data_IF_598234856327
#
_entry.id   IF_598234856327
#
_cell.length_a   1.000
_cell.length_b   1.000
_cell.length_c   1.000
_cell.angle_alpha   90.00
_cell.angle_beta   90.00
_cell.angle_gamma   90.00
#
_symmetry.space_group_name_H-M   'P 1'
#
loop_
_entity.id
_entity.type
_entity.pdbx_description
1 polymer ?
#
# COMPACT_ATOMS: atom_id res chain seq x y z
N UNK A 1 -23.55 -6.49 -18.35
CA UNK A 1 -23.22 -5.62 -17.83
C UNK A 1 -23.21 -4.76 -17.19
N UNK A 2 -22.64 -4.23 -16.44
CA UNK A 2 -23.16 -3.20 -15.09
C UNK A 2 -23.14 -2.11 -15.87
N UNK A 3 -24.08 -1.16 -15.73
CA UNK A 3 -24.41 0.31 -16.12
C UNK A 3 -23.25 1.05 -15.08
N UNK A 4 -22.31 2.01 -15.31
CA UNK A 4 -22.11 2.80 -14.04
C UNK A 4 -20.74 2.73 -14.17
N UNK A 5 -19.95 3.01 -13.41
CA UNK A 5 -18.26 2.83 -12.72
C UNK A 5 -18.49 1.96 -11.59
N UNK A 6 -17.61 2.47 -10.72
CA UNK A 6 -16.22 0.95 -9.47
C UNK A 6 -17.81 1.88 -8.52
N UNK A 7 -17.63 2.78 -8.30
CA UNK A 7 -18.49 3.08 -7.24
C UNK A 7 -19.95 2.52 -7.11
N UNK A 8 -20.42 2.30 -8.30
CA UNK A 8 -21.78 1.73 -8.33
C UNK A 8 -21.91 0.17 -8.39
N UNK A 9 -20.73 -0.17 -8.74
CA UNK A 9 -20.42 -1.89 -8.84
C UNK A 9 -20.30 -1.93 -7.06
N UNK A 10 -19.74 -1.46 -6.20
CA UNK A 10 -19.56 -1.83 -5.02
C UNK A 10 -19.98 -1.11 -3.82
N UNK A 11 -21.38 -0.77 -4.33
CA UNK A 11 -22.48 -0.03 -3.58
C UNK A 11 -23.13 -0.52 -2.28
N UNK A 12 -23.16 -1.66 -2.58
CA UNK A 12 -23.24 -2.93 -1.35
C UNK A 12 -22.56 -2.62 -0.48
N UNK A 13 -21.05 -2.59 -0.71
CA UNK A 13 -19.82 -3.33 0.17
C UNK A 13 -18.91 -1.62 1.09
N UNK A 14 -18.71 -0.72 0.15
CA UNK A 14 -18.02 0.37 0.20
C UNK A 14 -18.33 1.39 -0.40
N UNK A 15 -17.41 2.70 -0.25
CA UNK A 15 -17.53 3.66 -0.96
C UNK A 15 -16.16 3.35 -2.00
N UNK A 16 -15.77 3.69 -2.93
CA UNK A 16 -14.63 4.25 -4.01
C UNK A 16 -14.14 5.78 -3.94
N UNK A 17 -13.25 5.72 -3.45
CA UNK A 17 -12.30 6.91 -3.03
C UNK A 17 -11.40 7.30 -3.97
N UNK A 18 -10.89 8.33 -4.85
CA UNK A 18 -9.43 8.87 -5.53
C UNK A 18 -9.04 9.96 -5.07
N UNK A 19 -7.79 9.71 -4.73
CA UNK A 19 -6.90 11.08 -4.21
C UNK A 19 -6.83 11.72 -5.48
N UNK A 20 -6.72 12.91 -5.21
CA UNK A 20 -6.77 13.97 -6.84
C UNK A 20 -5.91 15.50 -5.91
N UNK A 21 -5.49 15.50 -7.44
CA UNK A 21 -4.61 16.85 -7.52
C UNK A 21 -5.26 18.02 -8.39
N UNK A 22 -4.64 19.24 -8.31
CA UNK A 22 -5.20 19.79 -8.93
C UNK A 22 -5.80 19.80 -10.41
N UNK A 23 -5.05 19.52 -11.14
CA UNK A 23 -5.03 19.02 -12.63
C UNK A 23 -6.27 18.18 -12.69
N UNK A 24 -6.95 17.31 -11.99
CA UNK A 24 -7.87 16.07 -11.78
C UNK A 24 -9.05 17.06 -11.82
N UNK A 25 -9.09 18.18 -10.68
CA UNK A 25 -10.13 18.78 -10.47
C UNK A 25 -10.26 19.93 -11.40
N UNK A 26 -9.69 20.03 -12.62
CA UNK A 26 -9.55 21.46 -13.59
C UNK A 26 -9.58 20.82 -15.01
N UNK A 27 -9.35 19.72 -14.96
CA UNK A 27 -9.35 18.85 -16.51
C UNK A 27 -10.96 18.58 -16.71
N UNK A 28 -11.82 18.95 -17.81
CA UNK A 28 -13.26 18.34 -18.12
C UNK A 28 -12.88 16.48 -17.91
N UNK A 29 -12.27 15.92 -18.73
CA UNK A 29 -11.95 14.70 -18.61
C UNK A 29 -11.21 13.37 -17.41
N UNK A 30 -10.77 14.24 -16.84
CA UNK A 30 -10.88 14.15 -15.43
C UNK A 30 -11.76 14.09 -14.16
N UNK A 31 -12.68 15.52 -14.41
CA UNK A 31 -13.84 15.75 -13.49
C UNK A 31 -14.81 14.27 -14.03
N UNK A 32 -14.88 13.85 -15.26
CA UNK A 32 -15.75 13.15 -15.89
C UNK A 32 -16.02 11.35 -15.31
N UNK A 33 -14.25 11.70 -15.16
CA UNK A 33 -13.77 9.84 -14.93
C UNK A 33 -14.01 9.79 -13.39
N UNK A 34 -13.91 10.75 -12.77
CA UNK A 34 -14.02 11.09 -10.87
C UNK A 34 -15.32 11.01 -11.20
N UNK A 35 -16.28 11.46 -11.40
CA UNK A 35 -17.81 11.36 -11.58
C UNK A 35 -18.28 9.97 -11.65
N UNK A 36 -17.66 9.68 -12.77
CA UNK A 36 -18.39 8.18 -13.31
C UNK A 36 -18.09 7.21 -11.71
N UNK A 37 -16.52 7.33 -11.45
CA UNK A 37 -16.14 6.10 -10.84
C UNK A 37 -16.19 6.36 -9.08
N UNK A 38 -15.97 7.23 -8.34
CA UNK A 38 -15.95 7.63 -7.36
C UNK A 38 -16.61 8.26 -6.55
N UNK A 39 -16.99 7.91 -5.25
CA UNK A 39 -18.25 8.78 -3.89
C UNK A 39 -17.23 8.87 -2.89
N UNK A 40 -16.30 9.36 -3.11
CA UNK A 40 -15.39 9.52 -2.05
C UNK A 40 -14.16 10.39 -2.56
N UNK A 41 -13.06 11.50 -2.21
CA UNK A 41 -12.20 11.67 -2.76
C UNK A 41 -11.26 12.32 -1.01
N UNK A 42 -9.79 12.20 -1.89
CA UNK A 42 -8.77 12.79 -0.81
C UNK A 42 -8.04 13.72 -1.20
N UNK A 43 -7.95 14.90 -1.25
CA UNK A 43 -6.64 15.56 -1.53
C UNK A 43 -5.68 15.41 -1.30
N UNK A 44 -4.49 14.92 -2.30
CA UNK A 44 -3.54 14.22 -2.38
C UNK A 44 -2.13 14.95 -1.47
N UNK A 45 -2.05 16.12 -1.47
CA UNK A 45 -1.00 16.97 -1.19
C UNK A 45 -1.79 18.39 -0.29
N UNK A 46 -2.55 19.19 -1.21
CA UNK A 46 -2.88 20.09 -1.04
C UNK A 46 -3.99 20.79 0.86
N UNK A 47 -4.46 20.01 1.22
CA UNK A 47 -4.53 19.58 2.42
C UNK A 47 -3.77 19.62 3.98
N UNK A 48 -2.04 18.71 3.05
CA UNK A 48 -0.98 18.77 4.37
C UNK A 48 -0.43 19.62 5.12
N UNK A 49 -0.34 19.62 6.52
CA UNK A 49 0.32 21.27 7.30
C UNK A 49 1.24 22.22 6.05
N UNK A 50 2.29 21.69 5.89
CA UNK A 50 2.82 22.30 5.09
C UNK A 50 2.25 23.37 3.70
N UNK A 51 1.23 22.64 3.28
CA UNK A 51 0.64 23.15 2.05
C UNK A 51 -0.23 24.49 2.64
N UNK A 52 -1.22 24.41 3.68
CA UNK A 52 -2.34 24.84 4.38
C UNK A 52 -1.69 26.27 4.93
N UNK A 53 -0.52 25.61 6.25
CA UNK A 53 0.03 26.55 7.02
C UNK A 53 1.51 26.65 6.53
N UNK A 54 2.64 27.24 5.93
CA UNK A 54 3.45 26.78 5.59
C UNK A 54 4.50 27.81 6.78
N UNK A 55 4.04 29.01 7.13
CA UNK A 55 4.43 29.46 8.20
C UNK A 55 3.09 29.79 9.18
N UNK A 56 3.89 29.85 10.44
CA UNK A 56 3.32 30.38 11.92
C UNK A 56 1.91 31.19 11.42
N UNK A 57 0.48 30.83 11.47
CA UNK A 57 -0.40 32.27 11.10
C UNK A 57 -0.31 32.42 9.73
N UNK A 58 0.37 32.00 8.77
CA UNK A 58 -0.26 32.51 7.58
C UNK A 58 -0.38 31.29 6.45
N UNK A 59 -1.48 31.29 6.15
CA UNK A 59 -2.50 30.47 5.38
C UNK A 59 -2.53 30.26 4.80
N UNK A 60 -2.68 29.84 3.50
CA UNK A 60 -2.81 29.13 2.19
C UNK A 60 -4.28 28.12 2.12
N UNK A 61 -5.12 28.65 1.71
CA UNK A 61 -6.06 27.89 1.41
C UNK A 61 -6.64 27.99 -0.23
N UNK A 62 -5.76 28.28 -1.12
CA UNK A 62 -6.18 28.37 -2.28
C UNK A 62 -6.78 27.26 -3.17
N UNK A 63 -5.68 25.86 -2.98
CA UNK A 63 -5.38 24.59 -3.64
C UNK A 63 -6.60 23.68 -2.64
N UNK A 64 -6.24 24.08 -1.68
CA UNK A 64 -7.59 22.89 -0.52
C UNK A 64 -8.75 23.36 -1.15
N UNK A 65 -8.94 24.71 -1.04
CA UNK A 65 -10.48 25.33 -1.40
C UNK A 65 -10.89 24.85 -2.51
N UNK A 66 -10.32 25.27 -3.51
CA UNK A 66 -10.63 24.40 -5.34
C UNK A 66 -10.90 22.54 -4.93
N UNK A 67 -10.54 21.96 -4.26
CA UNK A 67 -10.49 20.42 -4.17
C UNK A 67 -11.83 20.51 -3.26
N UNK A 68 -12.35 21.31 -2.23
CA UNK A 68 -12.89 21.06 -1.10
C UNK A 68 -14.40 22.07 -2.15
N UNK A 69 -14.39 22.81 -2.97
CA UNK A 69 -15.37 23.27 -3.49
C UNK A 69 -15.86 22.41 -4.51
N UNK A 70 -14.74 21.90 -5.11
CA UNK A 70 -15.49 20.88 -6.14
C UNK A 70 -15.91 19.29 -5.65
N UNK A 71 -15.77 19.31 -4.90
CA UNK A 71 -16.51 18.44 -3.35
C UNK A 71 -17.93 18.43 -3.48
N UNK A 72 -17.70 19.97 -3.07
CA UNK A 72 -19.26 20.48 -2.92
C UNK A 72 -20.24 20.73 -3.51
N UNK A 73 -19.44 21.19 -4.59
CA UNK A 73 -20.38 21.43 -6.07
C UNK A 73 -20.96 20.29 -6.78
N UNK A 74 -20.31 18.94 -6.04
CA UNK A 74 -20.65 17.66 -6.84
C UNK A 74 -21.27 16.48 -6.15
N UNK A 75 -21.23 17.31 -4.96
CA UNK A 75 -21.89 16.42 -3.79
C UNK A 75 -20.87 14.78 -3.30
N UNK A 76 -19.73 14.93 -3.45
CA UNK A 76 -18.89 13.97 -3.01
C UNK A 76 -18.07 14.24 -1.97
N UNK A 77 -18.49 13.32 -0.88
CA UNK A 77 -17.88 13.81 0.24
C UNK A 77 -16.15 13.06 0.36
N UNK A 78 -15.68 14.16 1.33
CA UNK A 78 -14.28 14.61 1.08
C UNK A 78 -13.71 13.65 2.61
N UNK A 79 -12.71 13.04 2.41
CA UNK A 79 -11.26 12.38 3.24
C UNK A 79 -10.20 14.10 4.14
N UNK A 80 -10.36 14.23 4.82
CA UNK A 80 -9.09 15.52 5.39
C UNK A 80 -8.15 14.44 5.52
N UNK A 81 -6.83 14.81 4.68
CA UNK A 81 -5.96 14.21 4.90
C UNK A 81 -4.45 15.16 4.66
N UNK A 82 -3.57 15.90 5.64
CA UNK A 82 -4.01 14.73 7.34
C UNK A 82 -3.43 16.05 8.23
N UNK A 83 -3.88 16.00 9.30
CA UNK A 83 -3.80 17.02 10.29
C UNK A 83 -2.01 17.13 11.31
N UNK A 84 -1.59 15.68 11.74
CA UNK A 84 -0.22 15.60 12.22
C UNK A 84 0.17 14.70 11.20
N UNK A 85 1.62 15.03 11.13
CA UNK A 85 2.50 14.08 10.40
C UNK A 85 3.50 14.57 10.93
N UNK A 86 4.81 13.80 10.39
CA UNK A 86 6.54 14.32 10.35
C UNK A 86 6.68 14.22 9.32
N UNK A 87 6.08 14.15 7.97
CA UNK A 87 6.65 14.89 6.76
C UNK A 87 5.56 16.17 6.20
N UNK A 88 6.07 17.02 5.12
CA UNK A 88 5.38 17.58 5.11
C UNK A 88 4.51 18.61 6.25
N UNK A 89 5.04 19.14 6.79
CA UNK A 89 4.85 19.91 8.18
C UNK A 89 5.78 21.34 8.78
N UNK A 90 5.70 22.63 7.97
CA UNK A 90 6.41 23.35 8.55
C UNK A 90 7.54 23.15 9.69
N UNK A 91 8.80 23.91 9.21
CA UNK A 91 9.36 23.44 10.84
C UNK A 91 9.33 24.69 11.85
N UNK A 92 8.34 25.73 11.64
CA UNK A 92 8.09 26.69 12.37
C UNK A 92 7.06 25.68 13.39
N UNK A 93 6.62 24.85 13.32
CA UNK A 93 6.31 24.06 14.39
C UNK A 93 6.79 23.39 15.64
N UNK A 94 8.50 23.56 15.29
CA UNK A 94 8.61 22.55 16.61
C UNK A 94 9.86 23.50 17.29
N UNK A 95 10.06 24.91 16.29
CA UNK A 95 11.04 25.52 16.72
C UNK A 95 10.73 27.05 16.79
N UNK A 96 11.24 28.05 18.40
CA UNK A 96 11.56 28.87 18.44
C UNK A 96 12.25 30.05 17.78
N UNK A 97 12.08 31.31 17.87
CA UNK A 97 12.94 32.28 17.00
C UNK A 97 14.76 32.09 17.52
N UNK A 98 14.87 31.26 18.76
CA UNK A 98 15.97 31.20 18.51
C UNK A 98 16.51 29.74 17.90
N UNK A 99 15.68 29.08 17.00
CA UNK A 99 15.96 27.32 16.66
C UNK A 99 16.17 26.54 17.50
N UNK A 100 15.60 26.90 18.56
CA UNK A 100 15.72 25.31 19.53
C UNK A 100 14.03 24.90 19.94
N UNK A 101 14.12 23.84 20.06
CA UNK A 101 12.89 23.16 19.88
C UNK A 101 12.05 23.91 21.46
N UNK A 102 10.60 23.89 20.36
CA UNK A 102 9.57 24.43 21.93
C UNK A 102 9.13 23.78 22.57
N UNK A 103 8.83 24.04 23.56
CA UNK A 103 7.89 23.19 25.00
C UNK A 103 7.00 22.33 24.36
N UNK A 104 6.66 21.25 25.45
CA UNK A 104 5.43 20.44 25.07
C UNK A 104 4.18 21.58 25.16
N UNK A 105 3.84 22.49 25.76
CA UNK A 105 2.72 23.01 25.62
C UNK A 105 2.94 23.74 24.52
N UNK A 106 3.61 24.72 23.85
CA UNK A 106 3.61 25.30 22.81
C UNK A 106 3.73 24.35 21.78
N UNK A 107 4.07 23.48 21.63
CA UNK A 107 3.71 22.34 20.75
C UNK A 107 1.96 21.96 20.79
N UNK A 108 1.60 22.01 21.68
CA UNK A 108 0.62 21.77 21.50
C UNK A 108 -0.37 22.65 21.44
N UNK A 109 -0.31 23.80 21.99
CA UNK A 109 -0.96 25.31 21.39
C UNK A 109 -0.47 25.34 19.86
N UNK A 110 0.26 25.39 19.55
CA UNK A 110 0.33 25.06 17.80
C UNK A 110 -0.54 24.28 17.20
N UNK A 111 -0.65 23.44 17.62
CA UNK A 111 -1.31 21.72 17.05
C UNK A 111 -2.44 22.27 17.46
N UNK A 112 -2.83 22.87 18.40
CA UNK A 112 -4.03 22.72 18.56
C UNK A 112 -5.09 24.23 17.69
N UNK A 113 -4.22 24.92 17.59
CA UNK A 113 -4.85 25.87 16.89
C UNK A 113 -4.85 25.08 14.96
N UNK A 114 -3.53 24.72 14.22
CA UNK A 114 -3.39 24.33 13.05
C UNK A 114 -4.88 22.94 12.89
N UNK A 115 -5.04 22.15 14.27
CA UNK A 115 -6.28 21.46 13.91
C UNK A 115 -7.75 22.28 13.88
N UNK A 116 -7.82 22.94 15.07
CA UNK A 116 -9.29 23.98 14.56
C UNK A 116 -9.32 24.15 13.61
N UNK A 117 -8.09 25.20 13.39
CA UNK A 117 -8.47 26.43 12.10
C UNK A 117 -9.07 25.40 10.94
N UNK A 118 -8.24 24.24 10.41
CA UNK A 118 -8.11 23.65 9.53
C UNK A 118 -9.61 22.58 9.23
N UNK A 119 -9.91 22.01 10.53
CA UNK A 119 -11.10 21.23 10.63
C UNK A 119 -12.22 22.22 10.78
N UNK A 120 -12.19 23.39 11.34
CA UNK A 120 -13.69 23.91 10.82
C UNK A 120 -13.66 24.80 9.60
N UNK A 121 -12.83 25.48 8.98
CA UNK A 121 -12.71 25.46 7.84
C UNK A 121 -13.69 24.72 7.04
N UNK A 122 -13.10 23.04 7.13
CA UNK A 122 -14.22 22.13 6.09
C UNK A 122 -15.13 21.37 6.77
N UNK A 123 -15.26 21.04 7.94
CA UNK A 123 -16.19 20.82 8.69
C UNK A 123 -17.52 20.17 7.58
N UNK A 124 -18.32 21.08 6.47
CA UNK A 124 -19.17 21.01 6.00
C UNK A 124 -18.84 19.65 5.10
N UNK A 125 -17.94 19.27 4.34
CA UNK A 125 -17.94 18.55 3.73
C UNK A 125 -16.79 17.59 3.43
N UNK A 126 -15.78 17.87 4.37
CA UNK A 126 -15.03 16.18 5.28
C UNK A 126 -15.95 15.76 6.26
N UNK A 127 -16.29 14.22 5.95
CA UNK A 127 -16.72 13.54 6.89
C UNK A 127 -15.67 12.32 7.87
N UNK A 128 -14.23 12.40 7.46
CA UNK A 128 -13.17 11.97 8.14
C UNK A 128 -11.99 12.44 8.21
N UNK A 129 -11.20 12.49 9.16
CA UNK A 129 -9.81 13.08 9.01
C UNK A 129 -8.89 12.19 9.56
N UNK A 130 -7.92 11.62 8.55
CA UNK A 130 -6.45 11.29 8.81
C UNK A 130 -6.12 12.30 9.95
N UNK A 131 -6.10 11.79 11.41
CA UNK A 131 -5.74 12.62 12.34
C UNK A 131 -4.40 12.53 12.57
N UNK A 132 -3.69 11.34 12.76
CA UNK A 132 -2.35 11.45 12.95
C UNK A 132 -1.95 10.39 11.65
N UNK A 133 -0.52 10.65 11.19
CA UNK A 133 -0.05 9.70 10.07
C UNK A 133 1.07 9.53 10.26
N UNK A 134 0.94 8.11 10.32
CA UNK A 134 2.87 7.29 10.23
C UNK A 134 3.39 7.45 11.86
N UNK A 135 2.69 7.40 12.91
CA UNK A 135 3.43 7.32 14.14
C UNK A 135 4.41 6.41 14.56
N UNK A 136 4.50 5.44 14.45
CA UNK A 136 4.58 4.24 14.47
C UNK A 136 5.96 3.52 13.98
N UNK A 137 6.87 2.37 14.57
CA UNK A 137 8.05 2.03 13.40
C UNK A 137 7.71 1.33 13.05
N UNK A 138 8.76 0.60 11.79
CA UNK A 138 8.48 -0.55 10.87
C UNK A 138 9.57 -1.73 11.94
N UNK A 139 10.64 -0.91 12.17
CA UNK A 139 11.51 -1.80 12.35
C UNK A 139 11.00 -2.89 14.08
N UNK A 140 10.97 -4.24 13.88
CA UNK A 140 10.76 -4.75 15.17
C UNK A 140 11.55 -5.29 15.93
N UNK A 141 12.33 -5.43 16.13
CA UNK A 141 13.89 -4.97 16.89
C UNK A 141 13.59 -3.37 17.79
N UNK A 142 13.26 -2.59 17.81
CA UNK A 142 13.08 -1.08 17.96
C UNK A 142 12.26 -1.22 19.75
N UNK A 143 13.29 -0.61 20.48
CA UNK A 143 12.64 -0.49 21.63
C UNK A 143 11.50 0.02 22.02
N UNK A 144 11.30 1.59 21.40
CA UNK A 144 10.19 1.95 21.19
C UNK A 144 9.42 1.70 20.27
N UNK A 145 7.49 1.58 20.28
CA UNK A 145 7.01 1.34 19.23
C UNK A 145 6.51 3.03 18.32
N UNK A 146 7.16 4.01 18.60
CA UNK A 146 6.31 5.07 18.08
C UNK A 146 8.18 5.36 17.31
N UNK A 147 7.85 6.25 15.97
CA UNK A 147 8.45 6.80 15.50
C UNK A 147 9.25 7.95 16.18
N UNK A 148 10.41 7.94 15.70
CA UNK A 148 11.30 8.92 17.06
C UNK A 148 11.24 10.50 15.75
N UNK A 149 9.96 11.02 15.83
CA UNK A 149 10.16 12.28 15.03
C UNK A 149 10.51 13.69 15.59
N UNK A 150 10.05 14.96 15.80
CA UNK A 150 10.22 15.63 15.99
C UNK A 150 9.07 15.81 17.20
N UNK A 151 7.78 15.89 16.70
CA UNK A 151 6.58 15.28 17.83
C UNK A 151 7.10 14.44 18.91
N UNK A 152 7.60 13.22 18.90
CA UNK A 152 7.56 12.72 19.79
C UNK A 152 9.20 13.41 20.43
N UNK A 153 10.03 13.65 20.01
CA UNK A 153 10.84 13.72 21.03
C UNK A 153 10.88 14.86 22.01
N UNK A 154 9.94 16.20 21.02
CA UNK A 154 9.37 17.28 22.45
C UNK A 154 8.27 16.82 23.40
N UNK A 155 7.11 15.52 22.77
CA UNK A 155 5.92 15.72 23.49
C UNK A 155 5.80 13.94 23.91
N UNK A 156 6.43 13.22 23.70
CA UNK A 156 6.67 11.78 23.90
C UNK A 156 4.96 11.04 22.76
N UNK A 157 4.72 10.32 23.38
CA UNK A 157 3.48 9.54 22.77
C UNK A 157 1.78 10.28 22.83
N UNK A 158 2.15 11.73 24.17
CA UNK A 158 1.23 12.44 24.11
C UNK A 158 0.26 13.17 23.09
N UNK A 159 1.77 13.85 22.12
CA UNK A 159 0.55 14.19 20.95
C UNK A 159 -0.49 13.43 20.27
N UNK A 160 -0.31 12.50 20.31
CA UNK A 160 -0.96 11.28 19.29
C UNK A 160 -2.38 11.25 20.07
N UNK A 161 -2.72 11.40 21.56
CA UNK A 161 -4.23 11.53 21.56
C UNK A 161 -4.32 12.40 21.79
N UNK A 162 -3.49 13.84 22.00
CA UNK A 162 -3.81 15.23 22.37
C UNK A 162 -4.69 15.81 20.60
N UNK A 163 -4.13 15.16 19.50
CA UNK A 163 -4.54 15.30 17.91
C UNK A 163 -5.67 14.84 17.89
N UNK A 164 -6.13 13.96 18.67
CA UNK A 164 -7.68 13.07 18.20
C UNK A 164 -8.17 14.02 19.30
N UNK A 165 -8.47 14.28 20.43
CA UNK A 165 -9.02 15.19 21.42
C UNK A 165 -9.39 16.41 20.66
N UNK A 166 -8.16 16.97 20.09
CA UNK A 166 -7.98 18.47 19.46
C UNK A 166 -9.18 18.25 18.24
N UNK A 167 -9.25 17.29 17.50
CA UNK A 167 -9.77 16.79 16.31
C UNK A 167 -11.53 16.75 16.38
N UNK A 168 -11.77 16.60 17.64
CA UNK A 168 -12.95 15.93 17.94
C UNK A 168 -13.35 17.37 18.66
N UNK A 169 -12.92 18.07 19.33
CA UNK A 169 -13.38 19.96 19.79
C UNK A 169 -14.07 20.35 18.55
N UNK A 170 -13.07 19.93 17.26
CA UNK A 170 -13.30 21.01 16.33
C UNK A 170 -14.47 20.53 15.52
N UNK A 171 -14.70 19.37 15.10
CA UNK A 171 -16.16 18.45 14.54
C UNK A 171 -16.25 17.69 14.98
N UNK A 172 -17.25 17.31 16.26
CA UNK A 172 -17.15 15.82 16.97
C UNK A 172 -18.37 15.19 16.19
N UNK A 173 -18.29 15.38 14.94
CA UNK A 173 -19.49 14.73 13.91
C UNK A 173 -18.31 13.75 12.93
N UNK A 174 -17.29 14.08 12.65
CA UNK A 174 -15.91 13.60 12.05
C UNK A 174 -15.63 12.38 12.56
N UNK A 175 -15.27 11.75 11.62
CA UNK A 175 -14.73 10.03 11.95
C UNK A 175 -13.44 10.36 11.89
N UNK A 176 -12.94 9.61 13.08
CA UNK A 176 -11.07 10.00 13.32
C UNK A 176 -10.19 8.94 13.20
N UNK A 177 -9.09 8.86 12.29
CA UNK A 177 -8.68 7.60 11.48
C UNK A 177 -7.20 7.61 12.63
N UNK A 178 -6.61 6.86 12.59
CA UNK A 178 -5.00 6.68 12.77
C UNK A 178 -4.62 6.17 11.44
N UNK A 179 -3.89 6.39 10.66
CA UNK A 179 -3.48 6.05 9.28
C UNK A 179 -2.36 5.89 9.12
N UNK A 180 -2.02 4.58 8.54
CA UNK A 180 -0.17 4.69 8.10
C UNK A 180 0.09 3.49 7.54
N UNK A 181 0.91 2.87 6.48
CA UNK A 181 1.33 2.34 6.00
C UNK A 181 2.15 1.04 6.59
N UNK A 182 2.26 -0.23 5.97
CA UNK A 182 2.75 -1.85 6.34
C UNK A 182 2.09 -2.15 7.39
N UNK A 183 0.83 -1.81 7.75
CA UNK A 183 -0.40 -1.72 8.97
C UNK A 183 -0.90 -3.26 9.00
N UNK A 184 -0.84 -4.23 7.69
CA UNK A 184 -1.22 -5.31 7.59
C UNK A 184 0.79 -6.60 7.79
N UNK A 185 1.77 -5.99 8.26
CA UNK A 185 2.92 -6.88 8.72
C UNK A 185 2.48 -6.96 10.18
N UNK A 186 2.76 -8.22 10.37
CA UNK A 186 2.66 -8.76 11.82
C UNK A 186 3.17 -7.96 13.04
N UNK A 187 4.57 -7.52 12.61
CA UNK A 187 4.84 -6.77 14.11
C UNK A 187 4.43 -5.40 13.91
N UNK A 188 4.25 -4.90 13.00
CA UNK A 188 3.66 -3.45 12.99
C UNK A 188 2.46 -2.98 13.16
N UNK A 189 1.40 -4.26 12.66
CA UNK A 189 0.25 -4.34 13.02
C UNK A 189 -0.06 -4.02 14.37
N UNK A 190 0.58 -5.56 15.02
CA UNK A 190 0.67 -5.16 16.54
C UNK A 190 0.79 -4.42 17.45
N UNK A 191 2.06 -3.32 17.06
CA UNK A 191 2.29 -1.66 17.79
C UNK A 191 0.77 -0.86 17.54
N UNK A 192 0.63 -0.88 16.30
CA UNK A 192 -0.71 0.00 15.79
C UNK A 192 -1.49 -0.50 16.79
N UNK A 193 -2.38 -1.62 17.05
CA UNK A 193 -3.00 -2.52 17.66
C UNK A 193 -3.43 -2.21 19.15
N UNK A 194 -2.12 -2.64 20.02
CA UNK A 194 -1.20 -1.70 20.49
C UNK A 194 -1.75 -0.21 20.74
N UNK A 195 -1.27 0.77 20.68
CA UNK A 195 -1.29 2.22 20.61
C UNK A 195 -3.13 2.72 20.87
N UNK A 196 -3.76 1.71 19.73
CA UNK A 196 -5.26 2.32 19.13
C UNK A 196 -5.76 1.96 20.66
N UNK A 197 -5.63 0.49 20.46
CA UNK A 197 -6.24 0.02 22.38
C UNK A 197 -6.02 0.83 23.06
N UNK A 198 -4.86 1.11 23.59
CA UNK A 198 -4.38 2.30 25.02
C UNK A 198 -4.93 3.46 25.28
N UNK A 199 -5.32 3.93 23.47
CA UNK A 199 -5.98 5.43 23.37
C UNK A 199 -7.62 5.31 23.69
N UNK A 200 -8.22 3.75 23.16
CA UNK A 200 -9.86 3.40 23.51
C UNK A 200 -10.12 3.38 25.12
N UNK A 201 -9.01 2.95 25.56
CA UNK A 201 -9.15 2.24 26.79
C UNK A 201 -9.12 3.83 27.84
N UNK A 202 -8.26 4.56 27.43
CA UNK A 202 -8.35 6.36 27.94
C UNK A 202 -9.40 6.85 27.38
N UNK A 203 -10.50 6.63 26.66
CA UNK A 203 -11.72 7.08 26.54
C UNK A 203 -10.91 8.27 25.14
N UNK A 204 -9.87 8.13 24.37
CA UNK A 204 -9.89 9.23 23.20
C UNK A 204 -10.56 9.02 21.72
N UNK A 205 -11.20 9.98 21.94
CA UNK A 205 -12.08 9.83 20.30
C UNK A 205 -11.43 9.45 18.91
N UNK A 206 -11.16 8.41 18.85
CA UNK A 206 -10.56 7.36 17.75
C UNK A 206 -11.57 6.39 17.19
N UNK A 207 -12.07 6.67 15.92
CA UNK A 207 -13.19 6.24 15.17
C UNK A 207 -12.71 4.43 14.32
N UNK A 208 -11.28 4.99 13.55
CA UNK A 208 -11.29 4.06 12.72
C UNK A 208 -9.77 4.07 12.50
N UNK A 209 -9.26 2.98 11.65
CA UNK A 209 -7.61 2.73 11.24
C UNK A 209 -8.17 2.96 9.88
N UNK A 210 -6.84 3.90 9.46
CA UNK A 210 -6.64 3.80 7.59
C UNK A 210 -5.52 2.92 7.45
N UNK A 211 -5.87 1.84 6.49
CA UNK A 211 -4.62 0.90 5.68
C UNK A 211 -4.13 1.71 4.41
N UNK A 212 -2.89 2.37 4.37
CA UNK A 212 -2.59 2.87 2.99
C UNK A 212 -2.44 1.75 1.97
N UNK A 213 -2.46 0.68 2.40
CA UNK A 213 -2.66 -0.24 1.13
C UNK A 213 -1.74 0.17 -0.35
N UNK A 214 -0.22 0.32 0.40
CA UNK A 214 0.46 0.48 -0.72
C UNK A 214 1.66 -0.64 -1.03
N UNK A 215 0.98 -1.31 -1.81
CA UNK A 215 1.07 -2.70 -2.00
C UNK A 215 2.33 -2.80 -3.32
N UNK A 216 2.60 -3.98 -3.52
CA UNK A 216 3.31 -4.90 -5.02
C UNK A 216 2.57 -6.05 -4.74
N UNK A 217 2.98 -6.06 -5.90
CA UNK A 217 2.42 -7.51 -6.74
C UNK A 217 2.77 -9.18 -5.86
N UNK A 218 3.89 -9.03 -5.31
CA UNK A 218 4.64 -9.53 -4.40
C UNK A 218 4.02 -9.49 -2.82
N UNK A 219 3.58 -8.87 -2.38
CA UNK A 219 3.00 -8.97 -1.31
C UNK A 219 2.90 -7.21 -0.78
N UNK A 220 1.99 -7.19 0.73
CA UNK A 220 1.83 -8.18 1.56
C UNK A 220 1.14 -9.28 1.22
N UNK A 221 1.22 -10.76 1.88
CA UNK A 221 0.41 -12.01 1.54
C UNK A 221 -0.91 -11.71 2.10
N UNK A 222 -1.98 -12.11 1.37
CA UNK A 222 -3.60 -11.81 1.37
C UNK A 222 -3.71 -12.70 2.79
N UNK A 223 -3.24 -13.08 3.39
CA UNK A 223 -3.21 -13.83 4.72
C UNK A 223 -2.99 -12.77 6.01
N UNK A 224 -1.95 -12.02 5.69
CA UNK A 224 -1.82 -11.09 6.52
C UNK A 224 -2.57 -10.13 6.44
N UNK A 225 -2.99 -9.39 5.34
CA UNK A 225 -4.32 -8.54 5.38
C UNK A 225 -5.09 -9.05 5.70
N UNK A 226 -5.95 -10.14 5.49
CA UNK A 226 -6.98 -10.99 6.39
C UNK A 226 -6.70 -10.77 8.00
N UNK A 227 -5.78 -10.85 8.26
CA UNK A 227 -5.66 -11.31 9.34
C UNK A 227 -5.61 -9.68 10.37
N UNK A 228 -5.16 -8.63 9.56
CA UNK A 228 -4.93 -7.17 10.28
C UNK A 228 -6.38 -6.54 10.48
N UNK A 229 -6.87 -6.76 9.14
CA UNK A 229 -8.28 -6.69 9.51
C UNK A 229 -9.51 -7.09 10.36
N UNK A 230 -9.23 -8.63 10.30
CA UNK A 230 -9.63 -9.33 11.82
C UNK A 230 -9.14 -8.91 12.79
N UNK A 231 -7.99 -8.17 13.11
CA UNK A 231 -7.62 -7.81 14.73
C UNK A 231 -7.65 -5.93 14.47
N UNK A 232 -8.09 -5.57 13.72
CA UNK A 232 -8.55 -4.25 14.09
C UNK A 232 -9.64 -3.81 14.25
N UNK A 233 -10.64 -4.71 13.51
CA UNK A 233 -12.16 -4.50 13.81
C UNK A 233 -12.74 -5.18 15.11
N UNK A 234 -11.64 -5.39 16.34
CA UNK A 234 -12.06 -5.54 17.61
C UNK A 234 -12.15 -4.47 18.19
N UNK A 235 -11.18 -3.38 17.48
CA UNK A 235 -11.02 -2.19 18.34
C UNK A 235 -12.05 -1.07 17.96
N UNK A 236 -12.54 -0.77 16.30
CA UNK A 236 -12.76 0.31 15.37
C UNK A 236 -14.05 -0.70 14.53
N UNK A 237 -15.12 0.50 14.29
CA UNK A 237 -16.13 -0.20 13.53
C UNK A 237 -15.20 0.40 12.17
N UNK A 238 -14.66 1.58 11.50
CA UNK A 238 -14.33 2.08 10.57
C UNK A 238 -12.83 1.17 10.04
N UNK A 239 -12.63 0.72 9.20
CA UNK A 239 -11.50 0.61 8.62
C UNK A 239 -11.21 0.99 6.97
N UNK A 240 -10.80 1.85 6.67
CA UNK A 240 -10.42 2.70 5.42
C UNK A 240 -9.33 1.59 4.67
N UNK A 241 -8.98 1.62 3.50
CA UNK A 241 -8.18 1.36 2.51
C UNK A 241 -7.52 2.95 1.54
N UNK A 242 -6.96 3.62 2.74
CA UNK A 242 -6.75 5.18 2.32
C UNK A 242 -6.11 5.46 1.16
N UNK A 243 -5.32 4.53 0.67
CA UNK A 243 -4.52 5.10 -0.25
C UNK A 243 -3.85 4.20 -1.37
N UNK A 244 -4.42 3.10 -1.79
CA UNK A 244 -4.93 1.81 -2.23
C UNK A 244 -3.78 1.91 -4.06
N UNK A 245 -2.81 1.67 -4.14
CA UNK A 245 -2.04 1.10 -5.16
C UNK A 245 -1.17 -0.46 -5.20
N UNK A 246 -1.33 -0.80 -6.40
CA UNK A 246 -0.15 -1.93 -5.90
C UNK A 246 0.57 -2.12 -7.51
N UNK A 247 1.79 -1.87 -6.82
CA UNK A 247 2.90 -1.81 -8.23
C UNK A 247 3.88 -2.96 -8.39
N UNK A 248 4.24 -2.47 -9.64
CA UNK A 248 4.74 -3.81 -10.09
C UNK A 248 6.04 -4.60 -9.99
N UNK A 249 6.25 -3.13 -9.23
CA UNK A 249 8.43 -3.90 -9.35
C UNK A 249 8.27 -4.36 -7.60
N UNK A 250 8.91 -5.27 -8.09
CA UNK A 250 9.45 -5.64 -6.30
C UNK A 250 10.08 -4.87 -5.50
N UNK A 251 9.60 -5.17 -4.51
CA UNK A 251 10.35 -4.32 -3.10
C UNK A 251 11.58 -4.45 -3.23
N UNK A 252 12.22 -2.96 -2.79
CA UNK A 252 14.13 -3.05 -2.40
C UNK A 252 13.83 -2.57 -1.35
N UNK A 253 13.80 -3.33 -0.59
CA UNK A 253 14.13 -3.04 1.32
C UNK A 253 12.47 -2.29 1.64
N UNK A 254 12.32 -1.12 1.91
CA UNK A 254 10.70 -0.96 2.67
C UNK A 254 9.75 -0.41 1.94
N UNK A 255 8.64 -0.49 2.66
CA UNK A 255 7.67 -0.11 1.53
C UNK A 255 7.87 0.76 0.77
N UNK A 256 8.44 2.13 1.27
CA UNK A 256 8.81 3.13 0.58
C UNK A 256 9.77 3.30 0.16
N UNK A 257 10.29 2.74 -0.17
CA UNK A 257 12.12 1.60 -1.12
C UNK A 257 11.59 1.19 -2.39
N UNK A 258 11.63 1.74 -3.66
CA UNK A 258 11.09 1.52 -4.89
C UNK A 258 11.30 1.96 -6.25
N UNK A 259 12.28 1.08 -7.40
CA UNK A 259 12.64 1.66 -8.48
C UNK A 259 11.67 2.36 -9.14
N UNK A 260 11.87 3.71 -9.51
CA UNK A 260 11.37 4.37 -10.60
C UNK A 260 11.08 4.33 -12.11
N UNK A 261 12.43 3.53 -12.47
CA UNK A 261 12.70 2.95 -13.74
C UNK A 261 11.63 1.64 -14.14
N UNK A 262 10.86 1.27 -13.39
CA UNK A 262 9.63 0.18 -13.57
C UNK A 262 10.64 -0.99 -14.36
N UNK A 263 9.47 -2.01 -15.02
CA UNK A 263 9.47 -3.25 -15.37
C UNK A 263 9.02 -3.23 -16.66
N UNK A 264 9.58 -3.87 -17.53
CA UNK A 264 8.83 -3.95 -19.15
C UNK A 264 6.90 -4.76 -18.61
N UNK A 265 6.37 -4.36 -18.96
CA UNK A 265 4.63 -4.72 -18.60
C UNK A 265 4.20 -5.99 -19.82
N UNK A 266 4.51 -7.02 -19.00
CA UNK A 266 4.25 -8.07 -20.18
C UNK A 266 3.08 -8.61 -19.36
N UNK A 267 2.28 -9.99 -20.09
CA UNK A 267 1.10 -10.30 -19.88
C UNK A 267 0.97 -10.96 -18.68
N UNK A 268 2.08 -11.14 -18.12
CA UNK A 268 2.37 -12.20 -16.94
C UNK A 268 2.53 -11.47 -15.75
N UNK A 269 3.20 -10.25 -15.85
CA UNK A 269 3.06 -8.91 -15.00
C UNK A 269 1.27 -8.62 -14.62
N UNK A 270 0.52 -8.14 -15.99
CA UNK A 270 -0.75 -7.67 -15.67
C UNK A 270 -1.52 -8.66 -15.14
N UNK A 271 -0.98 -9.93 -15.77
CA UNK A 271 -2.16 -11.05 -14.93
C UNK A 271 -2.14 -11.04 -13.10
N UNK A 272 -0.66 -10.74 -12.84
CA UNK A 272 -0.36 -10.88 -11.60
C UNK A 272 -0.93 -10.01 -10.52
N UNK A 273 -1.00 -8.54 -11.55
CA UNK A 273 -1.45 -7.42 -11.00
C UNK A 273 -2.86 -7.49 -10.58
N UNK A 274 -3.76 -8.06 -11.98
CA UNK A 274 -5.01 -8.71 -11.93
C UNK A 274 -5.80 -9.45 -10.49
N UNK A 275 -4.89 -10.50 -10.75
CA UNK A 275 -4.77 -11.39 -9.22
C UNK A 275 -4.93 -10.88 -8.21
N UNK A 276 -3.85 -9.92 -7.99
CA UNK A 276 -3.53 -9.83 -6.70
C UNK A 276 -4.73 -8.40 -6.28
N UNK A 277 -5.03 -7.93 -6.97
CA UNK A 277 -5.96 -6.70 -6.45
C UNK A 277 -7.59 -7.51 -6.60
N UNK A 278 -7.77 -8.28 -7.05
CA UNK A 278 -9.04 -9.31 -7.59
C UNK A 278 -9.15 -9.93 -5.93
N UNK A 279 -7.86 -10.63 -5.35
CA UNK A 279 -7.72 -11.17 -3.89
C UNK A 279 -7.87 -10.51 -2.65
N UNK A 280 -7.52 -8.77 -2.91
CA UNK A 280 -7.50 -7.98 -2.20
C UNK A 280 -9.14 -7.64 -2.11
N UNK A 281 -9.64 -7.02 -3.36
CA UNK A 281 -11.03 -7.10 -3.35
C UNK A 281 -11.93 -7.58 -2.69
N UNK A 282 -11.71 -9.16 -2.89
CA UNK A 282 -12.41 -10.42 -2.25
C UNK A 282 -12.62 -10.53 -0.68
N UNK A 283 -11.26 -10.02 -0.34
CA UNK A 283 -11.08 -10.02 1.38
C UNK A 283 -11.50 -8.71 1.67
N UNK A 284 -11.59 -7.50 1.29
CA UNK A 284 -12.41 -6.23 1.72
C UNK A 284 -14.13 -6.49 1.31
N UNK A 285 -14.36 -7.00 0.80
CA UNK A 285 -15.60 -7.74 0.58
C UNK A 285 -16.16 -8.14 1.90
N UNK A 286 -15.51 -9.55 2.31
CA UNK A 286 -15.84 -10.35 2.84
C UNK A 286 -15.60 -9.69 4.56
N UNK A 287 -15.11 -8.38 4.17
CA UNK A 287 -14.77 -7.71 5.99
C UNK A 287 -15.94 -6.07 5.60
N UNK A 288 -16.90 -6.28 4.66
CA UNK A 288 -17.81 -5.41 4.48
C UNK A 288 -18.25 -4.85 6.13
N UNK A 289 -18.76 -5.19 6.79
CA UNK A 289 -19.10 -5.04 8.31
C UNK A 289 -17.83 -3.95 8.82
N UNK A 290 -16.60 -3.55 8.64
CA UNK A 290 -15.94 -2.84 8.93
C UNK A 290 -15.16 -1.71 7.75
N UNK A 291 -14.70 -2.58 6.45
CA UNK A 291 -14.40 -2.42 5.90
C UNK A 291 -15.23 -0.85 4.90
N UNK A 292 -15.25 0.43 5.22
CA UNK A 292 -16.33 1.32 4.45
C UNK A 292 -16.21 1.87 3.70
N UNK A 293 -14.55 2.30 3.75
CA UNK A 293 -14.10 2.72 1.98
C UNK A 293 -12.74 2.26 1.67
N UNK A 294 -12.37 2.44 0.20
CA UNK A 294 -10.99 2.04 -0.46
C UNK A 294 -11.16 3.12 -1.24
N UNK A 295 -10.00 3.86 -1.36
CA UNK A 295 -9.35 5.29 -2.06
C UNK A 295 -8.09 4.67 -2.87
N UNK A 296 -8.29 5.07 -3.95
CA UNK A 296 -6.88 4.66 -5.05
C UNK A 296 -6.49 5.70 -4.56
N UNK A 297 -4.74 5.86 -4.68
CA UNK A 297 -3.97 6.89 -4.56
C UNK A 297 -3.75 7.17 -6.03
N UNK A 298 -4.13 8.38 -6.28
CA UNK A 298 -4.09 9.06 -7.60
C UNK A 298 -5.49 8.34 -8.65
N UNK A 299 -5.45 9.20 -9.76
CA UNK A 299 -6.29 9.06 -11.20
C UNK A 299 -5.83 8.14 -11.73
N UNK A 300 -4.41 8.10 -12.06
CA UNK A 300 -4.56 7.33 -12.97
C UNK A 300 -2.80 7.18 -13.23
N UNK A 301 -1.97 6.22 -13.13
CA UNK A 301 -0.41 5.51 -13.56
C UNK A 301 0.06 7.41 -13.78
N UNK A 302 -0.33 8.46 -14.67
CA UNK A 302 0.05 9.57 -14.95
C UNK A 302 0.55 10.14 -13.52
N UNK A 303 -0.17 10.49 -12.52
CA UNK A 303 -0.72 11.06 -11.16
C UNK A 303 0.39 10.39 -10.09
N UNK A 304 0.23 9.27 -10.66
CA UNK A 304 1.02 8.57 -9.42
C UNK A 304 2.37 8.81 -8.50
N UNK A 305 2.53 8.67 -7.45
CA UNK A 305 3.63 9.18 -6.65
C UNK A 305 4.46 8.57 -6.42
N UNK A 306 4.32 7.35 -7.06
CA UNK A 306 5.40 6.36 -7.45
C UNK A 306 5.91 6.59 -8.99
N UNK A 307 5.70 7.12 -9.68
CA UNK A 307 5.87 7.22 -11.09
C UNK A 307 4.96 6.10 -12.47
N UNK A 308 4.86 6.66 -13.63
CA UNK A 308 4.15 5.48 -14.25
C UNK A 308 4.30 4.06 -15.14
N UNK A 309 5.87 4.38 -14.50
CA UNK A 309 6.72 2.83 -15.07
C UNK A 309 5.76 1.72 -13.74
N UNK A 310 5.89 2.20 -12.61
CA UNK A 310 5.52 1.22 -11.65
C UNK A 310 3.78 0.99 -12.01
N UNK A 311 3.48 1.39 -12.99
CA UNK A 311 2.29 0.48 -13.50
C UNK A 311 0.86 0.84 -12.41
N UNK A 312 0.99 1.36 -11.53
CA UNK A 312 -0.27 0.43 -10.20
C UNK A 312 -1.68 0.68 -10.13
N UNK A 313 -2.14 1.67 -10.65
CA UNK A 313 -3.34 1.94 -10.42
C UNK A 313 -4.60 1.26 -12.32
N UNK A 314 -5.91 0.94 -11.84
CA UNK A 314 -6.64 0.63 -12.58
C UNK A 314 -7.04 1.41 -13.63
N UNK A 315 -6.14 2.92 -14.13
CA UNK A 315 -6.38 3.62 -15.27
C UNK A 315 -4.78 4.03 -15.76
N UNK A 316 -4.41 3.89 -16.71
CA UNK A 316 -3.50 3.83 -17.35
C UNK A 316 -2.65 5.28 -17.36
N UNK A 317 -1.29 5.71 -17.68
CA UNK A 317 -1.06 7.16 -18.12
C UNK A 317 -1.59 7.65 -18.83
N UNK A 318 -2.45 7.53 -19.73
CA UNK A 318 -3.50 7.95 -21.03
C UNK A 318 -5.02 8.02 -20.28
N UNK A 319 -5.17 7.67 -18.85
CA UNK A 319 -6.15 7.70 -18.27
C UNK A 319 -7.52 6.86 -19.19
N UNK A 320 -6.73 5.92 -19.65
CA UNK A 320 -7.54 4.79 -20.37
C UNK A 320 -8.05 3.62 -19.39
N UNK A 321 -8.86 3.33 -19.03
CA UNK A 321 -9.07 1.57 -18.24
C UNK A 321 -8.17 0.25 -18.72
N UNK A 322 -7.77 -0.55 -17.82
CA UNK A 322 -6.87 -1.28 -18.09
C UNK A 322 -7.79 -2.57 -18.02
N UNK A 323 -7.59 -3.86 -18.49
CA UNK A 323 -8.13 -4.61 -18.12
C UNK A 323 -8.31 -5.10 -16.32
N UNK A 324 -7.56 -4.58 -15.78
CA UNK A 324 -7.80 -4.48 -14.23
C UNK A 324 -8.54 -3.82 -13.67
N UNK A 325 -9.13 -2.62 -14.77
CA UNK A 325 -10.57 -1.89 -14.36
C UNK A 325 -12.01 -2.85 -14.73
N UNK A 326 -11.83 -3.45 -15.65
CA UNK A 326 -12.83 -5.01 -15.61
C UNK A 326 -12.77 -5.91 -15.03
N UNK A 327 -12.19 -5.77 -14.17
CA UNK A 327 -11.85 -7.07 -13.38
C UNK A 327 -12.38 -6.88 -12.51
N UNK A 328 -11.79 -5.57 -11.61
CA UNK A 328 -12.84 -4.61 -10.19
C UNK A 328 -14.24 -4.47 -10.22
N UNK A 329 -14.32 -3.71 -11.54
CA UNK A 329 -15.93 -3.37 -11.36
C UNK A 329 -16.87 -4.66 -11.92
N UNK A 330 -16.57 -5.78 -12.77
CA UNK A 330 -16.93 -7.21 -12.55
C UNK A 330 -17.14 -8.31 -12.00
N UNK A 331 -16.21 -8.22 -10.78
CA UNK A 331 -16.00 -8.89 -9.60
C UNK A 331 -17.23 -10.09 -9.75
N UNK A 332 -18.43 -10.04 -9.81
CA UNK A 332 -19.35 -11.18 -9.53
C UNK A 332 -19.49 -11.86 -11.14
N UNK A 333 -18.95 -11.31 -11.88
CA UNK A 333 -19.18 -12.28 -13.49
C UNK A 333 -18.11 -12.54 -14.03
N UNK A 334 -16.77 -12.01 -13.57
CA UNK A 334 -15.10 -12.88 -13.77
C UNK A 334 -15.24 -14.35 -13.79
N UNK A 335 -14.79 -14.76 -14.85
CA UNK A 335 -13.58 -16.11 -14.91
C UNK A 335 -12.79 -15.95 -15.03
N UNK A 336 -11.55 -16.93 -14.63
CA UNK A 336 -10.27 -17.52 -15.31
C UNK A 336 -9.67 -16.23 -16.70
N UNK A 337 -10.96 -17.13 -17.99
CA UNK A 337 -10.84 -16.13 -18.99
C UNK A 337 -10.39 -14.29 -18.66
N UNK A 338 -11.79 -13.86 -17.93
CA UNK A 338 -11.47 -12.36 -17.58
C UNK A 338 -10.19 -11.77 -17.63
N UNK A 339 -9.31 -12.87 -16.80
CA UNK A 339 -7.49 -12.08 -16.71
C UNK A 339 -7.02 -12.34 -17.88
N UNK A 340 -6.07 -11.07 -18.20
CA UNK A 340 -4.92 -11.28 -19.11
C UNK A 340 -4.18 -12.32 -19.03
N UNK A 341 -4.64 -13.20 -20.36
CA UNK A 341 -4.33 -14.64 -20.86
C UNK A 341 -2.49 -14.70 -20.86
N UNK A 342 -1.72 -15.28 -20.58
CA UNK A 342 -0.16 -15.73 -20.71
C UNK A 342 -0.04 -15.48 -22.46
N UNK A 343 0.89 -14.74 -23.00
CA UNK A 343 1.21 -14.36 -24.75
C UNK A 343 2.74 -14.56 -24.37
N UNK A 344 3.15 -15.07 -25.57
CA UNK A 344 4.28 -14.59 -26.27
C UNK A 344 5.33 -16.11 -25.71
N UNK A 345 6.48 -14.97 -24.97
CA UNK A 345 7.30 -15.59 -24.23
C UNK A 345 7.47 -15.87 -22.23
N UNK A 346 6.06 -15.34 -22.26
CA UNK A 346 5.38 -15.71 -21.24
C UNK A 346 4.54 -16.76 -20.41
N UNK A 347 4.63 -17.85 -22.27
CA UNK A 347 3.90 -19.05 -22.09
C UNK A 347 5.12 -19.73 -21.16
N UNK A 348 4.59 -20.50 -20.13
CA UNK A 348 5.88 -21.38 -19.61
C UNK A 348 5.07 -22.87 -20.99
N UNK A 349 6.58 -23.43 -21.04
CA UNK A 349 6.83 -24.72 -22.15
C UNK A 349 6.68 -26.00 -20.98
N UNK A 350 6.09 -26.84 -20.57
CA UNK A 350 5.85 -27.94 -19.59
C UNK A 350 6.86 -28.72 -20.10
N UNK A 351 7.46 -29.12 -21.25
CA UNK A 351 9.16 -29.47 -21.24
C UNK A 351 10.18 -29.70 -20.58
N UNK A 352 10.09 -29.45 -18.87
CA UNK A 352 10.88 -29.73 -18.29
C UNK A 352 11.74 -31.08 -18.38
N UNK A 353 13.26 -31.27 -18.22
CA UNK A 353 13.97 -31.80 -18.05
C UNK A 353 15.08 -32.23 -17.02
N UNK A 354 14.94 -32.79 -16.17
CA UNK A 354 16.12 -32.96 -15.06
C UNK A 354 17.48 -32.07 -15.82
N UNK A 355 18.20 -31.40 -15.18
CA UNK A 355 19.45 -31.16 -15.30
C UNK A 355 20.88 -31.62 -15.03
N UNK A 356 20.71 -33.34 -15.91
CA UNK A 356 21.32 -34.22 -15.37
C UNK A 356 22.69 -33.92 -15.05
N UNK A 357 23.07 -32.71 -15.83
CA UNK A 357 24.67 -32.49 -15.02
C UNK A 357 25.02 -31.54 -14.10
N UNK A 358 23.97 -30.96 -13.32
CA UNK A 358 23.73 -30.15 -12.06
C UNK A 358 23.32 -31.29 -10.71
N UNK A 359 22.29 -31.86 -10.94
CA UNK A 359 21.94 -32.68 -10.14
C UNK A 359 22.40 -33.18 -9.45
N UNK A 360 22.28 -33.56 -8.35
CA UNK A 360 22.33 -34.95 -7.17
C UNK A 360 21.67 -36.06 -7.83
N UNK A 361 22.73 -37.36 -7.68
CA UNK A 361 22.47 -38.48 -8.37
C UNK A 361 20.77 -38.68 -7.79
N UNK A 362 19.69 -39.05 -9.19
CA UNK A 362 18.44 -39.36 -8.19
C UNK A 362 17.47 -38.06 -8.16
N UNK A 363 18.12 -36.98 -7.90
CA UNK A 363 17.22 -35.98 -7.81
C UNK A 363 16.64 -35.33 -9.23
N UNK A 364 15.56 -35.47 -9.01
CA UNK A 364 14.64 -34.48 -10.51
C UNK A 364 15.06 -32.77 -10.58
N UNK A 365 14.92 -32.34 -9.38
CA UNK A 365 15.01 -31.06 -9.71
C UNK A 365 16.88 -30.30 -8.87
N UNK A 366 17.09 -29.52 -10.09
CA UNK A 366 16.36 -28.47 -11.00
C UNK A 366 16.76 -29.24 -12.20
N UNK A 367 15.29 -28.63 -13.04
CA UNK A 367 14.76 -28.90 -13.87
C UNK A 367 14.97 -27.68 -15.10
N UNK A 368 15.20 -27.64 -16.30
CA UNK A 368 15.64 -27.15 -17.43
C UNK A 368 14.47 -27.52 -18.68
N UNK A 369 13.65 -26.15 -18.94
CA UNK A 369 12.83 -26.70 -20.06
C UNK A 369 13.95 -26.10 -21.21
N UNK A 370 12.89 -26.53 -22.62
CA UNK A 370 13.39 -25.59 -24.00
C UNK A 370 13.62 -24.10 -24.34
N UNK A 371 12.68 -23.39 -23.12
CA UNK A 371 12.86 -21.80 -23.21
C UNK A 371 14.14 -21.28 -22.18
N UNK A 372 14.63 -22.47 -21.74
CA UNK A 372 16.03 -22.01 -20.89
C UNK A 372 15.39 -21.58 -19.48
N UNK A 373 14.32 -22.01 -19.37
CA UNK A 373 13.85 -21.53 -17.77
C UNK A 373 13.92 -22.51 -16.75
N UNK A 374 14.38 -21.99 -15.60
CA UNK A 374 15.10 -23.26 -14.67
C UNK A 374 13.84 -22.99 -13.41
N UNK A 375 13.50 -24.26 -13.21
CA UNK A 375 12.77 -24.78 -12.06
C UNK A 375 13.59 -25.21 -11.59
N UNK A 376 13.12 -24.65 -9.70
CA UNK A 376 13.67 -25.39 -8.95
C UNK A 376 12.64 -25.72 -7.55
N UNK A 377 12.94 -26.99 -6.82
CA UNK A 377 12.33 -27.02 -5.69
C UNK A 377 13.15 -27.37 -4.73
N UNK A 378 12.19 -26.94 -3.39
CA UNK A 378 12.70 -27.27 -2.23
C UNK A 378 11.62 -27.41 -1.15
N UNK A 379 11.76 -28.42 -0.07
CA UNK A 379 11.45 -28.92 1.26
C UNK A 379 11.64 -27.91 1.80
N UNK A 380 10.94 -26.96 2.83
CA UNK A 380 11.23 -26.06 3.89
C UNK A 380 9.61 -25.43 4.88
N UNK A 381 9.17 -26.47 5.32
CA UNK A 381 7.57 -26.65 5.45
C UNK A 381 7.40 -25.06 6.82
N UNK A 382 8.71 -25.41 7.08
CA UNK A 382 9.05 -23.90 8.51
C UNK A 382 8.92 -22.67 7.87
N UNK A 383 9.43 -22.43 6.64
CA UNK A 383 9.72 -21.46 5.85
C UNK A 383 8.58 -20.63 5.55
N UNK A 384 8.49 -19.28 5.51
CA UNK A 384 7.27 -18.06 5.09
C UNK A 384 7.66 -17.56 3.66
N UNK A 385 8.69 -17.41 3.40
CA UNK A 385 8.98 -17.23 1.91
C UNK A 385 10.14 -17.60 1.71
N UNK A 386 10.03 -18.39 -0.03
CA UNK A 386 11.56 -18.97 -0.76
C UNK A 386 11.44 -18.87 -2.07
N UNK A 387 12.76 -18.15 -2.77
CA UNK A 387 12.73 -17.63 -3.35
C UNK A 387 14.02 -17.82 -4.38
N UNK A 388 13.65 -18.43 -5.97
CA UNK A 388 14.58 -18.59 -6.80
C UNK A 388 15.72 -17.28 -7.22
N UNK A 389 17.02 -17.84 -6.89
CA UNK A 389 18.10 -16.37 -7.36
C UNK A 389 18.82 -17.04 -8.39
N UNK A 390 18.82 -16.38 -9.57
CA UNK A 390 20.04 -16.70 -11.15
C UNK A 390 19.46 -15.64 -11.62
N UNK A 391 20.57 -15.64 -12.31
CA UNK A 391 20.41 -14.34 -13.61
C UNK A 391 20.67 -12.76 -13.30
N UNK A 392 20.82 -12.94 -12.28
CA UNK A 392 21.03 -11.09 -11.05
C UNK A 392 19.26 -10.92 -10.86
N UNK A 393 18.27 -12.20 -10.54
CA UNK A 393 17.07 -11.73 -10.41
C UNK A 393 16.53 -12.77 -9.54
N UNK A 394 15.54 -12.66 -8.55
CA UNK A 394 14.66 -13.28 -7.64
C UNK A 394 13.52 -13.32 -7.82
N UNK A 395 13.24 -14.89 -8.02
CA UNK A 395 11.75 -15.33 -8.39
C UNK A 395 11.51 -15.88 -7.12
N UNK A 396 9.98 -15.74 -7.29
CA UNK A 396 9.39 -16.30 -5.76
C UNK A 396 8.67 -17.18 -5.90
N UNK A 397 8.76 -18.46 -5.18
CA UNK A 397 8.67 -19.68 -5.32
C UNK A 397 6.95 -19.87 -4.56
N UNK A 398 6.40 -21.05 -4.92
CA UNK A 398 5.14 -21.03 -4.24
C UNK A 398 4.84 -22.24 -3.70
N UNK A 399 4.70 -22.34 -2.67
CA UNK A 399 4.02 -23.45 -1.17
C UNK A 399 3.09 -23.92 -1.96
N UNK A 400 3.34 -25.66 -1.35
CA UNK A 400 2.20 -26.59 -1.87
C UNK A 400 1.43 -26.86 -1.14
N UNK A 401 1.41 -26.54 0.22
CA UNK A 401 0.82 -26.10 1.53
C UNK A 401 1.30 -27.62 2.55
N UNK A 402 2.36 -28.06 1.73
CA UNK A 402 2.66 -29.11 2.94
C UNK A 402 4.11 -28.85 2.74
N UNK A 403 4.47 -27.68 2.64
CA UNK A 403 6.04 -26.99 2.63
C UNK A 403 7.24 -27.71 1.36
N UNK A 404 6.12 -27.81 0.67
CA UNK A 404 7.42 -27.92 -0.55
C UNK A 404 7.10 -26.94 -1.41
N UNK A 405 8.07 -26.14 -2.07
CA UNK A 405 8.22 -24.88 -2.68
C UNK A 405 8.65 -25.46 -4.14
N UNK A 406 7.89 -24.84 -4.97
CA UNK A 406 8.49 -25.07 -6.61
C UNK A 406 8.51 -23.04 -7.22
N UNK A 407 9.39 -23.30 -7.96
CA UNK A 407 9.09 -21.81 -8.46
C UNK A 407 10.32 -22.02 -9.78
N UNK A 408 9.74 -21.02 -10.75
CA UNK A 408 10.67 -21.02 -12.32
C UNK A 408 11.05 -19.61 -12.29
N UNK A 409 12.42 -19.95 -13.14
CA UNK A 409 13.13 -18.46 -13.95
C UNK A 409 12.24 -18.28 -14.82
N UNK A 410 12.46 -16.96 -15.14
CA UNK A 410 12.22 -16.65 -16.70
C UNK A 410 13.24 -17.27 -17.62
N UNK A 411 13.53 -16.64 -19.09
CA UNK A 411 14.27 -17.42 -20.12
C UNK A 411 16.16 -16.78 -19.52
N UNK A 412 16.58 -18.01 -19.35
CA UNK A 412 18.10 -18.21 -19.16
C UNK A 412 19.07 -17.46 -20.43
N UNK A 413 19.93 -16.56 -20.65
CA UNK A 413 21.25 -16.83 -21.40
C UNK A 413 21.56 -18.37 -21.74
N UNK A 414 22.20 -18.40 -22.94
CA UNK A 414 23.41 -20.05 -22.62
C UNK A 414 24.67 -19.62 -22.13
N UNK A 415 24.57 -20.96 -21.51
CA UNK A 415 25.96 -20.89 -20.67
C UNK A 415 25.68 -21.52 -19.01
N UNK A 416 26.23 -21.30 -18.41
CA UNK A 416 26.03 -21.95 -17.07
C UNK A 416 25.59 -20.95 -16.21
N UNK A 417 25.24 -21.22 -15.53
CA UNK A 417 24.26 -19.86 -14.37
C UNK A 417 24.50 -20.74 -13.13
N UNK A 418 25.13 -19.93 -12.00
CA UNK A 418 25.05 -20.29 -10.65
C UNK A 418 23.69 -19.33 -10.30
N UNK A 419 23.18 -20.66 -9.47
CA UNK A 419 22.11 -20.32 -8.73
C UNK A 419 22.30 -20.28 -7.42
N UNK A 420 20.87 -19.85 -5.89
CA UNK A 420 21.28 -20.18 -5.19
C UNK A 420 19.18 -20.10 -4.74
N UNK A 421 19.09 -20.52 -3.74
CA UNK A 421 17.84 -19.70 -3.31
C UNK A 421 18.42 -19.13 -2.05
N UNK A 422 16.35 -18.12 -1.87
CA UNK A 422 16.64 -17.39 -0.23
C UNK A 422 15.40 -17.52 0.01
N UNK A 423 15.72 -18.08 1.80
CA UNK A 423 15.00 -18.68 2.09
C UNK A 423 14.46 -17.77 3.75
N UNK A 424 13.38 -17.02 3.72
CA UNK A 424 12.90 -16.23 4.76
C UNK A 424 14.57 -15.04 4.70
N UNK A 425 14.91 -14.57 3.95
CA UNK A 425 15.77 -13.36 3.51
C UNK A 425 17.14 -14.48 3.36
N UNK A 426 17.63 -15.01 3.89
CA UNK A 426 18.79 -15.68 4.03
C UNK A 426 19.50 -16.70 2.60
N UNK A 427 20.16 -16.18 1.46
CA UNK A 427 20.88 -16.99 0.80
C UNK A 427 21.57 -18.48 1.01
N UNK A 428 20.57 -19.61 0.72
CA UNK A 428 20.93 -21.41 0.88
C UNK A 428 21.36 -21.23 -0.24
N UNK A 429 22.23 -22.63 -0.70
CA UNK A 429 22.67 -23.23 -1.41
C UNK A 429 20.93 -24.52 -1.75
N UNK A 430 20.74 -24.58 -3.21
CA UNK A 430 20.12 -25.57 -3.37
C UNK A 430 20.42 -26.92 -3.03
N UNK A 431 19.98 -27.55 -1.92
CA UNK A 431 20.42 -29.30 -1.58
C UNK A 431 20.21 -30.14 -3.13
N UNK A 432 19.43 -29.63 -3.86
CA UNK A 432 19.52 -31.15 -5.06
C UNK A 432 20.73 -30.96 -5.78
N UNK A 433 21.41 -29.61 -6.02
CA UNK A 433 22.16 -29.77 -6.95
C UNK A 433 23.64 -29.87 -6.42
N UNK A 434 24.55 -30.68 -7.36
CA UNK A 434 25.81 -30.81 -6.92
C UNK A 434 26.40 -29.43 -7.36
N UNK A 435 26.26 -28.27 -7.23
CA UNK A 435 26.66 -26.68 -7.53
C UNK A 435 25.92 -26.08 -6.18
N UNK A 436 26.33 -26.49 -5.23
CA UNK A 436 25.63 -25.37 -4.29
C UNK A 436 27.23 -24.63 -3.49
N UNK A 437 26.77 -24.22 -3.31
CA UNK A 437 27.67 -22.63 -2.22
C UNK A 437 29.42 -23.14 -2.58
N UNK A 438 30.28 -24.22 -2.28
CA UNK A 438 31.75 -24.63 -2.58
C UNK A 438 31.71 -24.72 -3.86
N UNK A 439 31.27 -25.35 -5.05
CA UNK A 439 31.10 -25.17 -6.26
C UNK A 439 31.18 -24.32 -7.22
N UNK A 440 30.22 -23.77 -6.45
CA UNK A 440 30.02 -22.28 -7.39
C UNK A 440 31.11 -21.00 -7.50
N UNK A 441 32.32 -21.82 -7.11
CA UNK A 441 33.45 -20.56 -7.19
C UNK A 441 34.39 -21.45 -7.92
N UNK A 442 33.93 -22.38 -8.79
CA UNK A 442 35.01 -22.59 -9.38
C UNK A 442 33.94 -23.06 -10.97
N UNK A 443 33.14 -22.51 -11.44
CA UNK A 443 32.15 -23.12 -12.23
C UNK A 443 32.27 -21.52 -13.16
#
# INVERSE_FOLDING_TARGET
>A
AQQGGLKDAYKDYFTIGVAVNMRNVSTPEHIELIKQNYNSITAENDMKPVSTQPEEGKWNWEKADKIANFCRENGIPLRGHTLVWHGQVGQWMFYDDNKELVSKEVLFKRMRTHIHTVVNRYKDIVYCWDVVNEAMVDDDNAEIPYRQSIWYRIAGDEFIAKAFEYAHEADPKALLFYNDYNAANPGKRDRIYNMVKKMKDAGVPIHGIGMQGHYNIYGPSNENIDAAISKYKTLVDNIHFTELDIRVNEEMGGQLEFSRDGVTITSKIQRMQEKKYDALFKILRKHKDVVKNVTFWNLSDRDSWLGAANYPLPFDSEYKPKNLYNILKNFDTITEASFTQLSGDDIVKEDFQPAKSTNQDGKQYPMVNSQRRVRAQLKAPGAKSVKLDIGGKKYPMTNDGKGVWTGESDPQDEGFHYYQLEVDGASVPDPNSLYYYGASRWG
#
